data_IF_140350179156
#
_entry.id   IF_140350179156
#
_cell.length_a   1.000
_cell.length_b   1.000
_cell.length_c   1.000
_cell.angle_alpha   90.00
_cell.angle_beta   90.00
_cell.angle_gamma   90.00
#
_symmetry.space_group_name_H-M   'P 1'
#
loop_
_entity.id
_entity.type
_entity.pdbx_description
1 polymer ?
#
# COMPACT_ATOMS: atom_id res chain seq x y z
N UNK A 1 -1.23 7.29 -21.08
CA UNK A 1 -2.26 6.54 -20.02
C UNK A 1 -1.93 7.83 -18.95
N UNK A 2 -3.64 7.92 -18.39
CA UNK A 2 -3.69 8.24 -16.55
C UNK A 2 -3.66 7.32 -16.32
N UNK A 3 -2.92 7.56 -14.79
CA UNK A 3 -3.13 6.66 -13.46
C UNK A 3 -3.74 8.17 -12.11
N UNK A 4 -4.87 7.97 -12.62
CA UNK A 4 -5.88 8.77 -11.16
C UNK A 4 -5.48 8.24 -10.18
N UNK A 5 -5.05 8.50 -9.10
CA UNK A 5 -4.50 8.64 -7.90
C UNK A 5 -5.93 9.32 -6.88
N UNK A 6 -6.46 8.92 -5.48
CA UNK A 6 -7.31 9.38 -4.77
C UNK A 6 -6.40 9.51 -2.79
N UNK A 7 -6.22 10.35 -2.83
CA UNK A 7 -5.48 10.83 -1.61
C UNK A 7 -6.28 10.37 -0.40
N UNK A 8 -5.87 9.37 0.81
CA UNK A 8 -7.03 8.45 1.60
C UNK A 8 -6.53 9.14 3.06
N UNK A 9 -6.66 9.83 3.70
CA UNK A 9 -6.21 11.03 4.56
C UNK A 9 -6.61 10.31 6.14
N UNK A 10 -6.27 9.21 7.06
CA UNK A 10 -6.41 8.87 8.34
C UNK A 10 -5.29 9.72 9.03
N UNK A 11 -6.54 10.62 9.78
CA UNK A 11 -5.79 11.96 10.68
C UNK A 11 -4.62 12.48 10.47
N UNK A 12 -3.80 11.83 10.41
CA UNK A 12 -1.98 12.71 10.27
C UNK A 12 -1.15 11.77 9.02
N UNK A 13 -1.65 10.87 9.03
CA UNK A 13 -1.24 9.69 7.82
C UNK A 13 -2.13 9.96 6.37
N UNK A 14 -1.23 9.88 5.67
CA UNK A 14 -2.00 10.06 3.91
C UNK A 14 -1.17 8.85 3.46
N UNK A 15 -2.14 7.77 2.50
CA UNK A 15 -2.12 6.83 1.54
C UNK A 15 -2.66 6.93 0.45
N UNK A 16 -2.35 6.62 -0.20
CA UNK A 16 -3.06 6.47 -2.01
C UNK A 16 -3.74 5.22 -2.23
N UNK A 17 -4.97 5.70 -3.34
CA UNK A 17 -5.14 4.77 -3.94
C UNK A 17 -5.40 4.69 -4.84
N UNK A 18 -5.52 3.78 -6.20
CA UNK A 18 -5.73 4.08 -7.92
C UNK A 18 -6.92 3.90 -7.74
N UNK A 19 -7.33 4.95 -9.00
CA UNK A 19 -8.83 4.42 -9.65
C UNK A 19 -8.87 3.32 -10.21
N UNK A 20 -9.76 2.70 -11.17
CA UNK A 20 -9.59 1.33 -11.97
C UNK A 20 -8.64 2.17 -13.38
N UNK A 21 -7.82 0.94 -13.67
CA UNK A 21 -6.37 1.80 -14.31
C UNK A 21 -6.97 1.23 -16.09
N UNK A 22 -6.82 2.74 -17.05
CA UNK A 22 -7.39 2.53 -18.19
C UNK A 22 -5.76 2.12 -19.13
N UNK A 23 -5.17 1.13 -19.48
CA UNK A 23 -4.09 1.53 -20.06
C UNK A 23 -3.92 1.29 -21.49
N UNK A 24 -2.91 1.69 -21.86
CA UNK A 24 -2.99 2.47 -23.36
C UNK A 24 -2.94 0.91 -24.50
N UNK A 25 -2.43 0.00 -24.10
CA UNK A 25 -2.86 -1.32 -24.86
C UNK A 25 -2.25 -2.58 -24.02
N UNK A 26 -2.90 -3.64 -24.66
CA UNK A 26 -2.60 -5.40 -24.10
C UNK A 26 -1.71 -5.50 -23.55
N UNK A 27 -0.36 -5.13 -24.36
CA UNK A 27 1.06 -5.59 -23.80
C UNK A 27 1.22 -4.73 -22.60
N UNK A 28 0.63 -3.78 -22.29
CA UNK A 28 1.00 -2.91 -21.14
C UNK A 28 0.58 -3.59 -19.90
N UNK A 29 -0.77 -3.71 -20.13
CA UNK A 29 -1.72 -4.57 -18.88
C UNK A 29 -1.20 -5.91 -18.62
N UNK A 30 -0.75 -6.70 -19.78
CA UNK A 30 -0.22 -8.25 -19.50
C UNK A 30 1.33 -8.12 -18.93
N UNK A 31 1.64 -6.87 -18.79
CA UNK A 31 3.03 -7.36 -18.52
C UNK A 31 3.95 -7.70 -17.33
N UNK A 32 3.77 -8.82 -16.61
CA UNK A 32 4.47 -9.14 -15.53
C UNK A 32 5.34 -8.55 -14.72
N UNK A 33 6.38 -7.81 -15.83
CA UNK A 33 7.72 -7.03 -14.97
C UNK A 33 7.36 -5.91 -14.93
N UNK A 34 6.08 -5.42 -15.14
CA UNK A 34 5.42 -3.77 -14.64
C UNK A 34 4.49 -4.19 -13.59
N UNK A 35 4.88 -2.85 -12.71
CA UNK A 35 4.58 -2.63 -11.25
C UNK A 35 4.16 -1.08 -10.80
N UNK A 36 2.87 -1.00 -10.31
CA UNK A 36 2.47 0.32 -10.04
C UNK A 36 2.95 0.38 -8.10
N UNK A 37 3.84 1.13 -8.33
CA UNK A 37 4.22 1.40 -6.66
C UNK A 37 3.17 2.34 -5.67
N UNK A 38 3.67 1.77 -4.42
CA UNK A 38 3.29 2.36 -3.63
C UNK A 38 3.98 4.11 -3.29
N UNK A 39 3.33 4.44 -2.19
CA UNK A 39 4.34 5.79 -1.88
C UNK A 39 5.42 5.59 -0.90
N UNK A 40 5.70 4.63 -0.45
CA UNK A 40 6.34 3.86 0.17
C UNK A 40 7.49 3.07 -0.41
N UNK A 41 8.80 3.74 -0.59
CA UNK A 41 9.59 2.68 -1.52
C UNK A 41 10.26 1.53 -0.57
N UNK A 42 9.54 0.17 -0.31
CA UNK A 42 9.79 -0.50 0.78
C UNK A 42 11.68 -0.30 1.12
N UNK A 43 12.51 -0.23 -0.13
CA UNK A 43 13.78 -0.26 0.05
C UNK A 43 14.58 0.93 1.40
N UNK A 44 13.79 1.70 1.35
CA UNK A 44 14.09 3.04 1.66
C UNK A 44 14.28 2.18 3.22
N UNK A 45 14.48 1.26 4.33
CA UNK A 45 14.66 1.45 5.59
C UNK A 45 16.14 2.42 5.77
N UNK A 46 16.20 3.66 6.60
CA UNK A 46 17.59 4.41 6.83
C UNK A 46 17.93 3.32 8.22
N UNK A 47 18.57 2.42 7.69
CA UNK A 47 19.65 1.77 9.15
C UNK A 47 20.48 2.45 9.50
N UNK A 48 21.38 2.72 10.84
CA UNK A 48 21.91 3.07 11.53
C UNK A 48 23.62 2.63 10.63
N UNK A 49 24.42 3.55 9.99
CA UNK A 49 25.52 3.00 9.91
C UNK A 49 27.01 3.14 10.91
N UNK A 50 26.29 3.10 12.29
CA UNK A 50 27.24 2.75 13.64
C UNK A 50 26.76 1.46 14.44
N UNK A 51 25.99 0.58 14.11
CA UNK A 51 25.30 -0.71 14.28
C UNK A 51 25.93 -1.70 12.76
N UNK A 52 26.49 -2.78 13.77
CA UNK A 52 26.90 -3.98 13.62
C UNK A 52 26.17 -4.91 12.82
N UNK A 53 24.97 -5.15 13.69
CA UNK A 53 23.93 -5.85 13.34
C UNK A 53 22.62 -5.10 12.64
N UNK A 54 23.00 -4.38 11.44
CA UNK A 54 22.45 -3.17 10.95
C UNK A 54 21.02 -4.25 9.84
N UNK A 55 21.37 -5.58 10.09
CA UNK A 55 20.32 -6.57 8.91
C UNK A 55 19.57 -7.18 9.85
N UNK A 56 19.38 -7.17 11.33
CA UNK A 56 18.75 -8.21 12.56
C UNK A 56 17.44 -6.96 12.49
N UNK A 57 16.17 -7.29 12.07
CA UNK A 57 15.06 -6.43 12.59
C UNK A 57 14.79 -6.58 14.22
N UNK A 58 15.27 -7.14 14.56
CA UNK A 58 15.05 -8.17 16.40
C UNK A 58 16.39 -7.40 17.28
N UNK A 59 17.39 -6.84 16.41
CA UNK A 59 18.74 -6.37 17.19
C UNK A 59 18.35 -5.24 17.95
N UNK A 60 18.95 -5.12 19.66
CA UNK A 60 18.58 -3.87 20.41
C UNK A 60 19.03 -2.70 19.77
N UNK A 61 19.48 -2.53 18.79
CA UNK A 61 19.80 -1.19 18.10
C UNK A 61 17.76 -0.46 17.15
N UNK A 62 17.21 -1.44 17.06
CA UNK A 62 15.67 -0.82 16.99
C UNK A 62 15.56 0.24 17.78
N UNK A 63 15.67 -0.08 19.27
CA UNK A 63 15.29 0.69 20.43
C UNK A 63 16.44 2.05 21.03
N UNK A 64 17.70 2.43 20.15
CA UNK A 64 18.30 3.19 20.24
C UNK A 64 18.51 4.50 18.94
N UNK A 65 18.62 3.46 17.83
CA UNK A 65 18.46 4.77 16.96
C UNK A 65 16.79 4.93 16.00
N UNK A 66 16.05 4.34 16.27
CA UNK A 66 14.47 4.17 15.91
C UNK A 66 14.87 3.96 14.22
N UNK A 67 14.66 2.45 13.95
CA UNK A 67 14.23 2.53 12.55
C UNK A 67 13.36 3.37 12.38
N UNK A 68 13.62 4.66 11.53
CA UNK A 68 12.78 5.57 10.59
C UNK A 68 12.66 5.23 9.14
N UNK A 69 11.24 4.52 8.70
CA UNK A 69 11.04 5.09 7.53
C UNK A 69 11.47 6.47 7.11
N UNK A 70 12.37 6.72 6.33
CA UNK A 70 12.82 8.12 6.22
C UNK A 70 11.30 8.87 5.71
N UNK A 71 10.68 9.65 5.97
CA UNK A 71 9.19 10.07 5.76
C UNK A 71 9.69 10.93 4.80
N UNK A 72 10.92 11.20 4.59
CA UNK A 72 11.74 12.63 3.21
C UNK A 72 11.60 11.31 1.91
N UNK A 73 11.06 10.15 1.93
CA UNK A 73 10.95 9.61 0.13
C UNK A 73 9.49 9.32 -0.29
N UNK A 74 8.63 10.09 0.34
CA UNK A 74 7.69 10.18 0.07
C UNK A 74 7.30 10.55 -1.74
N UNK A 75 7.06 9.95 -2.41
CA UNK A 75 7.16 9.71 -3.84
C UNK A 75 5.78 9.05 -4.45
N UNK A 76 5.07 9.91 -5.20
CA UNK A 76 3.72 9.20 -5.66
C UNK A 76 3.90 7.97 -6.22
N UNK A 77 2.99 7.26 -6.12
CA UNK A 77 2.99 6.24 -7.07
C UNK A 77 3.46 6.13 -8.22
N UNK A 78 4.38 5.47 -8.79
CA UNK A 78 4.56 5.24 -10.31
C UNK A 78 4.89 4.10 -10.76
N UNK A 79 5.11 3.92 -11.93
CA UNK A 79 5.13 2.19 -12.55
C UNK A 79 6.89 2.01 -12.56
N UNK A 80 6.88 1.10 -11.79
CA UNK A 80 8.49 0.12 -12.26
C UNK A 80 8.54 -0.73 -13.38
N UNK A 81 9.39 -0.90 -14.37
CA UNK A 81 9.69 -2.12 -14.60
C UNK A 81 10.87 -2.77 -13.99
N UNK A 82 11.00 -4.04 -13.69
CA UNK A 82 11.26 -4.66 -13.21
C UNK A 82 12.12 -5.99 -13.70
N UNK A 83 13.07 -6.46 -13.16
CA UNK A 83 13.84 -7.54 -13.97
C UNK A 83 14.84 -8.11 -12.87
N UNK A 84 14.85 -9.53 -12.80
CA UNK A 84 15.75 -10.28 -12.09
C UNK A 84 17.64 -10.29 -12.92
N UNK A 85 17.89 -9.98 -11.86
CA UNK A 85 19.95 -9.91 -12.20
C UNK A 85 20.36 -10.90 -11.06
N UNK A 86 21.70 -11.61 -11.57
CA UNK A 86 22.08 -11.45 -10.41
C UNK A 86 23.35 -11.00 -10.61
N UNK A 87 23.84 -10.92 -9.04
CA UNK A 87 24.77 -10.15 -8.48
C UNK A 87 26.20 -11.18 -8.43
N UNK A 88 27.61 -9.83 -7.84
CA UNK A 88 28.39 -10.87 -8.44
C UNK A 88 29.30 -11.80 -7.50
N UNK A 89 27.90 -12.19 -6.65
CA UNK A 89 27.95 -13.53 -5.78
C UNK A 89 27.00 -14.86 -6.11
N UNK A 90 26.55 -14.51 -7.61
CA UNK A 90 25.44 -15.37 -8.25
C UNK A 90 23.72 -15.37 -7.44
N UNK A 91 23.93 -14.16 -6.30
CA UNK A 91 22.17 -14.40 -5.87
C UNK A 91 21.41 -13.58 -6.32
N UNK A 92 20.86 -14.06 -6.85
CA UNK A 92 19.48 -13.13 -7.61
C UNK A 92 19.09 -11.75 -7.11
N UNK A 93 18.97 -10.56 -7.30
CA UNK A 93 18.41 -9.22 -7.04
C UNK A 93 17.16 -9.06 -8.07
N UNK A 94 16.61 -8.20 -7.56
CA UNK A 94 15.34 -7.31 -8.23
C UNK A 94 15.99 -5.63 -8.71
N UNK A 95 16.50 -5.58 -9.87
CA UNK A 95 16.29 -4.60 -9.94
C UNK A 95 15.35 -4.01 -11.04
N UNK A 96 14.99 -2.25 -10.90
CA UNK A 96 13.68 -2.04 -11.25
C UNK A 96 14.47 -0.24 -12.01
N UNK A 97 13.45 0.08 -12.77
CA UNK A 97 13.66 1.13 -13.28
C UNK A 97 12.31 1.98 -13.25
N UNK A 98 11.87 2.95 -13.17
CA UNK A 98 10.99 3.99 -13.53
C UNK A 98 10.40 4.33 -14.58
N UNK A 99 9.74 4.15 -15.20
CA UNK A 99 9.24 4.48 -16.74
C UNK A 99 8.24 5.54 -16.70
N UNK A 100 8.49 6.34 -17.66
CA UNK A 100 7.39 7.81 -17.79
C UNK A 100 6.85 7.61 -19.21
N UNK A 101 6.86 6.37 -20.25
CA UNK A 101 5.91 5.95 -21.13
C UNK A 101 6.47 4.69 -21.26
N UNK A 102 4.72 3.80 -21.72
CA UNK A 102 4.58 3.13 -22.15
C UNK A 102 5.80 2.20 -23.24
N UNK A 103 6.86 1.27 -23.06
CA UNK A 103 7.66 0.59 -23.55
C UNK A 103 7.16 -0.19 -24.90
N UNK A 104 5.95 -0.26 -25.05
CA UNK A 104 5.21 -0.98 -26.04
C UNK A 104 4.67 -0.33 -27.07
N UNK A 105 3.93 0.85 -26.94
CA UNK A 105 3.37 2.00 -27.46
C UNK A 105 4.31 3.45 -27.77
N UNK A 106 4.92 3.86 -27.03
CA UNK A 106 5.45 5.33 -26.81
C UNK A 106 4.49 6.00 -25.91
N UNK A 107 3.22 5.84 -25.46
CA UNK A 107 2.26 6.31 -24.95
C UNK A 107 2.69 7.48 -23.47
N UNK A 108 2.93 8.60 -23.00
CA UNK A 108 3.03 9.07 -22.16
C UNK A 108 1.84 8.68 -20.87
N UNK A 109 2.92 8.40 -19.45
CA UNK A 109 2.33 7.99 -18.77
C UNK A 109 2.04 8.98 -17.43
N UNK A 110 1.11 9.04 -17.38
CA UNK A 110 0.91 10.89 -16.33
C UNK A 110 0.55 10.19 -14.94
N UNK A 111 0.46 10.70 -14.33
CA UNK A 111 0.15 10.32 -12.45
C UNK A 111 -0.24 11.96 -11.97
N UNK A 112 -1.81 11.50 -11.67
CA UNK A 112 -2.59 12.78 -11.04
C UNK A 112 -3.64 12.57 -9.66
N UNK A 113 -3.06 13.52 -8.45
CA UNK A 113 -4.35 12.90 -7.27
C UNK A 113 -5.19 13.79 -8.34
N UNK A 114 -6.56 12.99 -8.06
CA UNK A 114 -7.74 13.79 -8.91
C UNK A 114 -9.06 13.87 -7.63
N UNK A 115 -8.40 13.42 -6.44
CA UNK A 115 -9.46 13.57 -5.49
C UNK A 115 -8.73 13.74 -3.87
N UNK A 116 -9.43 13.80 -2.90
CA UNK A 116 -9.19 13.45 -1.36
C UNK A 116 -10.04 12.79 -0.88
N UNK A 117 -10.01 12.25 0.15
CA UNK A 117 -11.02 11.39 0.95
C UNK A 117 -10.92 11.09 2.09
N UNK A 118 -11.56 12.10 3.37
CA UNK A 118 -10.85 11.40 4.82
C UNK A 118 -11.66 9.83 5.17
N UNK A 119 -10.81 8.63 5.49
CA UNK A 119 -11.12 7.40 5.75
C UNK A 119 -11.32 7.43 7.41
N UNK A 120 -11.49 8.49 8.06
CA UNK A 120 -10.87 7.89 10.03
C UNK A 120 -12.19 7.19 10.09
N UNK A 121 -13.32 7.57 9.71
CA UNK A 121 -14.44 6.92 10.06
C UNK A 121 -14.70 5.75 9.58
N UNK A 122 -14.17 5.39 8.67
CA UNK A 122 -14.09 4.05 8.01
C UNK A 122 -13.56 3.30 8.87
N UNK A 123 -12.03 3.40 8.98
CA UNK A 123 -11.00 2.76 10.06
C UNK A 123 -11.74 2.79 10.97
N UNK A 124 -12.54 3.65 12.12
CA UNK A 124 -12.60 3.42 13.53
C UNK A 124 -14.42 2.59 13.31
N UNK A 125 -15.10 2.46 12.25
CA UNK A 125 -15.84 1.67 12.11
C UNK A 125 -15.58 0.54 12.03
N UNK A 126 -14.59 0.00 10.84
CA UNK A 126 -13.57 -1.38 10.93
C UNK A 126 -13.27 -1.91 12.51
N UNK A 127 -12.19 -1.08 12.98
CA UNK A 127 -11.82 -1.57 14.64
C UNK A 127 -12.76 -1.48 15.82
N UNK A 128 -14.02 -1.12 15.34
CA UNK A 128 -15.79 -0.92 16.51
C UNK A 128 -16.15 -2.65 16.32
N UNK A 129 -16.33 -2.99 14.59
CA UNK A 129 -16.94 -3.86 14.49
C UNK A 129 -15.61 -5.30 14.57
N UNK A 130 -14.14 -5.41 14.68
CA UNK A 130 -13.49 -6.55 15.13
C UNK A 130 -13.74 -6.40 16.69
N UNK A 131 -13.54 -5.17 17.39
CA UNK A 131 -13.36 -5.16 19.29
C UNK A 131 -14.90 -5.60 19.42
N UNK A 132 -15.66 -5.26 18.97
CA UNK A 132 -17.56 -5.85 19.28
C UNK A 132 -17.46 -7.32 18.69
N UNK A 133 -16.79 -8.16 17.78
CA UNK A 133 -16.50 -9.44 17.03
C UNK A 133 -16.04 -10.16 18.71
N UNK A 134 -14.91 -9.59 18.82
CA UNK A 134 -13.98 -10.09 19.52
C UNK A 134 -14.91 -10.20 20.90
N UNK A 135 -15.41 -9.07 21.66
CA UNK A 135 -16.00 -9.13 23.24
C UNK A 135 -16.76 -10.28 23.47
N UNK A 136 -17.84 -10.36 22.22
CA UNK A 136 -18.52 -11.84 22.21
C UNK A 136 -17.84 -13.17 21.72
N UNK A 137 -17.22 -13.10 21.28
CA UNK A 137 -15.85 -14.34 21.26
C UNK A 137 -15.58 -14.45 22.65
N UNK A 138 -15.15 -14.10 23.20
CA UNK A 138 -14.27 -14.04 24.25
C UNK A 138 -15.92 -14.46 25.36
N UNK A 139 -16.86 -14.09 25.63
CA UNK A 139 -17.79 -14.78 26.60
C UNK A 139 -18.84 -15.49 25.65
N UNK A 140 -18.51 -16.33 24.64
CA UNK A 140 -19.15 -17.38 23.82
C UNK A 140 -18.88 -18.72 24.20
N UNK A 141 -19.40 -19.40 24.50
CA UNK A 141 -19.44 -20.95 25.67
C UNK A 141 -19.53 -21.75 24.14
N UNK A 142 -20.34 -21.18 22.77
CA UNK A 142 -20.89 -22.04 22.21
C UNK A 142 -19.91 -22.10 20.60
N UNK A 143 -18.77 -23.34 20.28
CA UNK A 143 -18.03 -23.71 19.38
C UNK A 143 -19.06 -23.36 17.87
N UNK A 144 -19.76 -23.15 17.58
CA UNK A 144 -20.91 -22.87 16.14
C UNK A 144 -20.70 -21.32 16.30
N UNK A 145 -20.71 -20.48 17.25
CA UNK A 145 -21.29 -19.20 17.37
C UNK A 145 -19.83 -18.12 17.14
N UNK A 146 -18.37 -19.18 18.07
CA UNK A 146 -17.00 -18.82 18.06
C UNK A 146 -16.59 -18.42 16.58
N UNK A 147 -17.14 -19.77 16.10
CA UNK A 147 -16.41 -19.60 14.48
C UNK A 147 -17.07 -18.55 14.02
N UNK A 148 -17.99 -18.40 13.98
CA UNK A 148 -19.12 -17.18 13.18
C UNK A 148 -18.22 -15.55 13.40
N UNK A 149 -18.22 -15.65 14.97
CA UNK A 149 -17.66 -14.68 15.48
C UNK A 149 -16.10 -13.91 14.69
N UNK A 150 -15.24 -15.20 14.74
CA UNK A 150 -13.70 -15.59 13.88
C UNK A 150 -13.94 -14.86 12.82
N UNK A 151 -14.47 -15.80 11.96
CA UNK A 151 -14.86 -14.85 10.59
C UNK A 151 -15.63 -13.57 10.37
N UNK A 152 -16.09 -13.38 11.54
CA UNK A 152 -16.07 -11.42 11.25
C UNK A 152 -14.93 -11.01 11.95
N UNK A 153 -14.42 -11.33 12.85
CA UNK A 153 -13.03 -10.48 12.86
C UNK A 153 -12.11 -10.37 11.73
N UNK A 154 -11.74 -11.98 11.09
CA UNK A 154 -11.22 -11.59 9.81
C UNK A 154 -11.64 -11.06 9.21
N UNK A 155 -13.02 -11.06 8.33
CA UNK A 155 -12.97 -10.24 7.61
C UNK A 155 -13.25 -8.66 8.19
N UNK A 156 -12.97 -8.17 9.25
CA UNK A 156 -13.21 -6.74 9.62
C UNK A 156 -11.74 -6.61 9.67
N UNK A 157 -10.38 -7.23 9.86
CA UNK A 157 -9.23 -7.14 9.62
C UNK A 157 -8.64 -7.36 8.19
N UNK A 158 -9.09 -7.92 7.27
CA UNK A 158 -8.70 -8.18 5.89
C UNK A 158 -9.30 -6.75 5.29
N UNK A 159 -10.28 -6.11 5.76
CA UNK A 159 -11.27 -5.02 5.28
C UNK A 159 -9.67 -3.97 5.42
N UNK A 160 -9.46 -3.82 6.68
CA UNK A 160 -8.55 -3.00 7.83
C UNK A 160 -7.59 -2.89 7.05
N UNK A 161 -6.94 -4.05 6.54
CA UNK A 161 -5.31 -3.80 5.89
C UNK A 161 -5.66 -3.25 3.97
N UNK A 162 -6.49 -3.72 3.88
CA UNK A 162 -6.97 -3.51 2.27
C UNK A 162 -6.66 -2.06 2.49
N UNK A 163 -7.69 -1.05 3.43
CA UNK A 163 -7.78 -0.04 3.48
C UNK A 163 -6.38 0.88 3.42
N UNK A 164 -5.53 -0.12 4.40
CA UNK A 164 -3.64 0.66 3.95
C UNK A 164 -2.56 -0.01 2.91
N UNK A 165 -3.07 -0.95 2.62
CA UNK A 165 -2.51 -1.56 1.12
C UNK A 165 -2.75 -0.72 -0.21
N UNK A 166 -1.85 -0.70 -0.57
CA UNK A 166 -1.87 -0.04 -2.01
C UNK A 166 -2.69 -0.76 -2.93
N UNK A 167 -3.09 -0.07 -3.59
CA UNK A 167 -4.39 -0.57 -4.54
C UNK A 167 -5.50 0.41 -4.80
N UNK A 168 -6.60 -0.72 -5.74
CA UNK A 168 -7.35 -0.13 -6.24
C UNK A 168 -8.47 1.20 -5.05
N UNK A 169 -8.97 1.71 -5.52
CA UNK A 169 -10.15 2.86 -4.41
C UNK A 169 -11.58 1.99 -4.75
N UNK A 170 -11.70 1.19 -4.03
CA UNK A 170 -12.89 0.59 -3.86
C UNK A 170 -14.31 0.80 -2.71
N UNK A 171 -13.99 1.75 -1.99
CA UNK A 171 -14.38 2.07 -1.01
C UNK A 171 -15.77 3.19 -1.69
N UNK A 172 -17.44 3.05 -1.05
CA UNK A 172 -18.15 3.85 -1.77
C UNK A 172 -18.68 4.72 -0.41
N UNK A 173 -17.88 5.59 -0.25
CA UNK A 173 -17.47 7.05 0.45
C UNK A 173 -18.09 8.27 -0.63
N UNK A 174 -19.08 8.62 -0.01
CA UNK A 174 -19.48 9.83 -1.00
C UNK A 174 -19.22 11.35 -0.39
N UNK A 175 -18.55 11.38 0.05
CA UNK A 175 -17.41 12.72 0.35
C UNK A 175 -16.36 12.92 0.09
N UNK A 176 -15.55 11.90 -0.94
CA UNK A 176 -14.49 12.26 -2.02
C UNK A 176 -14.40 13.64 -2.63
N UNK A 177 -13.69 14.58 -2.03
CA UNK A 177 -13.27 15.72 -2.45
C UNK A 177 -12.65 15.64 -4.32
N UNK A 178 -13.39 15.96 -5.26
CA UNK A 178 -12.58 15.89 -6.81
C UNK A 178 -12.00 17.45 -6.78
N UNK A 179 -10.91 16.74 -7.15
CA UNK A 179 -10.16 18.16 -7.46
C UNK A 179 -10.85 18.06 -9.45
N UNK A 180 -11.14 19.20 -9.75
CA UNK A 180 -11.67 19.54 -10.77
C UNK A 180 -10.62 20.05 -11.69
N UNK A 181 -10.48 19.53 -12.85
CA UNK A 181 -9.42 19.94 -14.00
C UNK A 181 -10.00 21.47 -14.40
N UNK A 182 -9.16 22.52 -13.68
CA UNK A 182 -9.75 24.19 -14.53
C UNK A 182 -8.46 23.88 -15.70
#
# INVERSE_FOLDING_TARGET
MLISLIKCINDNETKYKYLPLEYCCDKMRLNPMLNLTSECDENNYVFCDECEERWNPWADCNQKCGIRMDSKTFELPHIKMFRQVYDEDDFPVDESISIKYCPHCGEKINISVVGEVDITNLVKELENKYIAAREKYDNCDSIKQRKALYEEMKKADNEYEDVFRFGEFKYNIKDVKWHGNS
#
